data_IF_893852005570
#
_entry.id   IF_893852005570
#
_cell.length_a   1.000
_cell.length_b   1.000
_cell.length_c   1.000
_cell.angle_alpha   90.00
_cell.angle_beta   90.00
_cell.angle_gamma   90.00
#
_symmetry.space_group_name_H-M   'P 1'
#
loop_
_entity.id
_entity.type
_entity.pdbx_description
1 polymer ?
#
# COMPACT_ATOMS: atom_id res chain seq x y z
N UNK A 1 15.43 8.23 -19.12
CA UNK A 1 15.81 6.99 -18.08
C UNK A 1 14.25 6.75 -17.92
N UNK A 2 13.83 4.96 -17.94
CA UNK A 2 12.68 4.64 -17.69
C UNK A 2 12.86 4.12 -15.88
N UNK A 3 12.32 4.40 -15.30
CA UNK A 3 12.13 3.73 -13.67
C UNK A 3 11.79 2.95 -13.89
N UNK A 4 12.57 1.54 -13.47
CA UNK A 4 12.69 0.66 -13.04
C UNK A 4 12.21 -0.04 -11.35
N UNK A 5 12.51 1.06 -10.67
CA UNK A 5 11.82 0.49 -9.47
C UNK A 5 11.93 1.88 -8.39
N UNK A 6 11.35 1.86 -7.42
CA UNK A 6 10.98 3.12 -6.05
C UNK A 6 11.17 2.53 -5.20
N UNK A 7 11.67 3.75 -4.13
CA UNK A 7 11.70 3.08 -2.61
C UNK A 7 10.04 3.57 -1.91
N UNK A 8 9.52 2.30 -1.28
CA UNK A 8 8.17 2.65 -0.94
C UNK A 8 8.11 2.26 0.67
N UNK A 9 7.18 2.60 1.36
CA UNK A 9 6.94 2.36 2.56
C UNK A 9 5.98 2.09 3.24
N UNK A 10 5.02 0.85 3.83
CA UNK A 10 3.62 0.51 3.93
C UNK A 10 4.01 0.24 5.07
N UNK A 11 3.12 0.30 6.38
CA UNK A 11 3.28 -0.11 7.82
C UNK A 11 3.18 -1.48 7.69
N UNK A 12 4.02 -2.46 8.43
CA UNK A 12 4.05 -3.46 8.66
C UNK A 12 4.46 -4.72 7.46
N UNK A 13 4.82 -3.43 6.45
CA UNK A 13 5.28 -3.86 4.68
C UNK A 13 6.61 -4.47 5.09
N UNK A 14 7.15 -5.34 5.04
CA UNK A 14 8.47 -5.61 5.05
C UNK A 14 9.70 -5.53 3.38
N UNK A 15 11.04 -5.92 3.17
CA UNK A 15 11.93 -6.23 2.05
C UNK A 15 10.71 -7.45 1.03
N UNK A 16 11.02 -8.62 2.18
CA UNK A 16 10.21 -9.49 1.63
C UNK A 16 8.58 -9.60 0.83
N UNK A 17 7.91 -8.89 2.05
CA UNK A 17 6.36 -8.39 1.09
C UNK A 17 6.36 -7.50 -0.14
N UNK A 18 7.06 -6.91 -0.32
CA UNK A 18 7.94 -5.96 -1.63
C UNK A 18 8.13 -6.42 -2.62
N UNK A 19 9.10 -7.58 -2.45
CA UNK A 19 9.84 -8.46 -3.64
C UNK A 19 8.84 -9.22 -4.45
N UNK A 20 7.69 -9.62 -3.57
CA UNK A 20 6.88 -10.89 -4.09
C UNK A 20 5.63 -9.94 -5.02
N UNK A 21 5.70 -8.37 -5.09
CA UNK A 21 4.91 -7.64 -5.82
C UNK A 21 5.05 -7.06 -6.70
N UNK A 22 4.74 -6.26 -7.84
CA UNK A 22 5.02 -5.39 -9.05
C UNK A 22 3.68 -4.14 -9.16
N UNK A 23 4.83 -3.13 -9.62
CA UNK A 23 4.39 -1.70 -9.29
C UNK A 23 4.03 -1.36 -10.64
N UNK A 24 3.09 -0.33 -11.28
CA UNK A 24 3.34 0.49 -12.34
C UNK A 24 2.69 1.85 -12.04
N UNK A 25 3.60 3.18 -12.94
CA UNK A 25 3.29 4.59 -12.36
C UNK A 25 1.95 4.76 -13.03
N UNK A 26 1.07 5.17 -12.19
CA UNK A 26 -0.27 5.06 -12.90
C UNK A 26 -0.57 7.31 -13.06
N UNK A 27 0.42 7.72 -12.44
CA UNK A 27 0.60 9.38 -12.59
C UNK A 27 1.81 9.83 -11.71
N UNK A 28 2.04 11.41 -12.25
CA UNK A 28 3.03 11.95 -11.47
C UNK A 28 2.94 13.56 -11.35
N UNK A 29 2.85 14.06 -10.44
CA UNK A 29 2.35 15.34 -10.49
C UNK A 29 4.26 16.31 -9.73
N UNK A 30 4.52 17.14 -10.46
CA UNK A 30 5.98 17.55 -10.31
C UNK A 30 6.00 18.38 -9.20
N UNK A 31 4.70 19.18 -9.51
CA UNK A 31 4.12 20.14 -8.69
C UNK A 31 4.55 20.33 -7.51
N UNK A 32 3.56 18.95 -7.38
CA UNK A 32 3.53 18.41 -5.55
C UNK A 32 4.47 17.38 -5.35
N UNK A 33 5.83 17.10 -5.96
CA UNK A 33 6.76 16.19 -5.67
C UNK A 33 5.61 14.96 -5.56
N UNK A 34 4.57 14.44 -6.39
CA UNK A 34 3.88 13.41 -6.03
C UNK A 34 4.03 12.02 -7.46
N UNK A 35 3.81 10.99 -6.40
CA UNK A 35 4.05 9.99 -7.93
C UNK A 35 3.14 9.06 -7.26
N UNK A 36 2.37 8.22 -7.84
CA UNK A 36 1.38 7.76 -7.94
C UNK A 36 1.62 6.68 -8.39
N UNK A 37 1.24 5.42 -7.90
CA UNK A 37 1.44 4.02 -8.03
C UNK A 37 0.49 2.88 -8.17
N UNK A 38 0.15 1.60 -8.90
CA UNK A 38 -0.61 0.77 -8.70
C UNK A 38 0.13 -0.28 -8.15
N UNK A 39 -0.40 -1.35 -7.31
CA UNK A 39 0.64 -2.05 -6.93
C UNK A 39 -0.13 -4.06 -7.52
N UNK A 40 0.45 -5.03 -7.89
CA UNK A 40 -0.18 -6.37 -8.43
C UNK A 40 0.72 -7.07 -8.29
N UNK A 41 0.60 -8.02 -8.38
CA UNK A 41 0.74 -9.59 -8.43
C UNK A 41 1.60 -9.74 -9.76
N UNK A 42 2.87 -10.51 -10.24
CA UNK A 42 3.31 -10.22 -11.07
C UNK A 42 2.68 -11.95 -11.60
N UNK A 43 2.82 -11.62 -13.34
CA UNK A 43 2.00 -13.28 -13.55
C UNK A 43 2.81 -14.15 -14.08
N UNK A 44 2.70 -14.95 -13.08
CA UNK A 44 3.45 -16.02 -13.20
C UNK A 44 2.44 -17.68 -12.64
N UNK A 45 2.72 -18.90 -12.80
CA UNK A 45 2.36 -19.78 -12.60
C UNK A 45 3.44 -20.66 -11.69
N UNK A 46 3.04 -20.68 -10.56
CA UNK A 46 1.81 -20.44 -9.44
C UNK A 46 2.44 -19.23 -9.04
N UNK A 47 1.53 -18.31 -9.15
CA UNK A 47 1.59 -17.06 -8.00
C UNK A 47 2.37 -16.92 -7.36
N UNK A 48 3.12 -16.08 -7.15
CA UNK A 48 4.55 -15.61 -6.35
C UNK A 48 3.63 -14.77 -4.92
N UNK A 49 2.46 -14.09 -4.87
CA UNK A 49 2.37 -13.22 -4.27
C UNK A 49 0.76 -13.84 -3.61
N UNK A 50 0.24 -14.14 -2.43
CA UNK A 50 -1.06 -13.58 -2.12
C UNK A 50 -0.84 -12.62 -1.65
N UNK A 51 -1.53 -11.38 -2.66
CA UNK A 51 -1.72 -10.34 -1.82
C UNK A 51 -3.23 -10.23 -1.14
N UNK A 52 -3.01 -10.11 0.34
CA UNK A 52 -3.88 -10.87 1.30
C UNK A 52 -5.25 -9.68 0.90
N UNK A 53 -5.28 -9.35 -0.25
CA UNK A 53 -6.39 -8.13 -0.14
C UNK A 53 -6.23 -8.01 -1.86
N UNK A 54 -7.72 -8.49 -2.38
CA UNK A 54 -8.17 -8.68 -4.27
C UNK A 54 -8.26 -7.36 -4.86
N UNK A 55 -8.02 -6.25 -4.46
CA UNK A 55 -7.88 -4.98 -4.51
C UNK A 55 -6.72 -4.01 -5.29
N UNK A 56 -7.00 -2.86 -6.09
CA UNK A 56 -6.02 -2.04 -6.73
C UNK A 56 -5.46 -1.59 -5.36
N UNK A 57 -4.14 -1.38 -5.21
CA UNK A 57 -3.80 -0.52 -4.37
C UNK A 57 -2.98 0.91 -5.30
N UNK A 58 -3.82 1.98 -4.91
CA UNK A 58 -2.74 3.18 -5.30
C UNK A 58 -2.28 3.63 -3.98
N UNK A 59 -1.19 3.55 -4.11
CA UNK A 59 -0.05 4.53 -3.39
C UNK A 59 0.42 5.44 -3.86
N UNK A 60 0.11 6.84 -3.62
CA UNK A 60 0.63 8.13 -3.22
C UNK A 60 1.76 8.45 -2.15
N UNK A 61 2.86 8.24 -3.00
CA UNK A 61 4.49 9.18 -2.39
C UNK A 61 4.29 10.51 -2.46
N UNK A 62 4.89 11.14 -1.41
CA UNK A 62 5.10 12.33 -1.82
C UNK A 62 5.93 13.22 -0.12
N UNK A 63 6.58 14.18 -0.11
CA UNK A 63 7.60 14.81 0.74
C UNK A 63 6.95 14.44 1.98
N UNK A 64 6.10 14.18 2.42
CA UNK A 64 6.01 13.71 4.32
C UNK A 64 4.67 13.11 3.88
N UNK A 65 4.08 12.54 2.86
CA UNK A 65 2.97 11.41 3.14
C UNK A 65 3.11 10.63 1.98
N UNK A 66 2.75 9.07 2.87
CA UNK A 66 1.74 7.75 2.44
C UNK A 66 0.80 8.01 2.37
N UNK A 67 -0.36 7.74 1.15
CA UNK A 67 -1.75 7.81 1.24
C UNK A 67 -2.32 6.48 0.63
N UNK A 68 -2.71 5.82 0.89
CA UNK A 68 -3.39 4.62 0.07
C UNK A 68 -4.63 3.95 0.32
N UNK A 69 -5.43 4.18 -0.66
CA UNK A 69 -7.27 4.07 -0.51
C UNK A 69 -6.88 2.73 -1.72
N UNK A 70 -7.68 1.76 -0.93
CA UNK A 70 -8.36 0.54 -1.81
C UNK A 70 -9.85 0.40 -0.98
N UNK A 71 -11.13 0.24 -2.47
CA UNK A 71 -12.66 0.24 -2.39
C UNK A 71 -12.55 -0.44 -3.38
N UNK A 72 -13.83 -1.64 -2.68
CA UNK A 72 -14.30 -2.30 -3.76
C UNK A 72 -16.04 -2.07 -2.88
N UNK A 73 -16.59 -1.44 -3.95
CA UNK A 73 -17.81 -1.34 -4.16
C UNK A 73 -18.86 -1.98 -3.44
N UNK A 74 -19.72 -1.67 -2.97
CA UNK A 74 -20.60 -2.41 -1.64
C UNK A 74 -20.04 -3.62 -0.60
N UNK A 75 -18.53 -3.88 -1.09
CA UNK A 75 -18.25 -5.00 0.05
C UNK A 75 -17.21 -4.34 0.96
N UNK A 76 -16.08 -3.14 0.78
CA UNK A 76 -15.40 -3.26 1.58
C UNK A 76 -14.68 -1.82 1.35
N UNK A 77 -14.08 -0.88 2.24
CA UNK A 77 -12.88 0.01 1.90
C UNK A 77 -11.87 -0.05 3.10
N UNK A 78 -10.85 0.37 2.81
CA UNK A 78 -9.20 0.33 3.39
C UNK A 78 -8.54 1.84 3.20
N UNK A 79 -8.25 2.45 3.94
CA UNK A 79 -7.37 3.64 3.91
C UNK A 79 -6.61 3.68 4.56
N UNK A 80 -5.01 4.25 4.47
CA UNK A 80 -3.96 4.22 5.32
C UNK A 80 -3.01 5.61 5.12
N UNK A 81 -2.77 6.34 5.76
CA UNK A 81 -1.80 7.60 6.12
C UNK A 81 -0.86 7.82 6.41
N UNK A 82 -0.02 8.03 6.32
CA UNK A 82 1.38 8.03 6.80
C UNK A 82 1.68 9.52 7.06
N UNK A 83 1.86 10.49 8.06
CA UNK A 83 3.03 11.26 8.03
C UNK A 83 4.37 10.49 8.14
N UNK A 84 5.31 11.15 7.34
CA UNK A 84 6.61 10.05 7.08
C UNK A 84 7.47 11.45 7.80
N UNK A 85 8.88 11.14 8.23
CA UNK A 85 9.85 11.92 8.72
C UNK A 85 11.06 11.40 8.04
N UNK A 86 11.25 11.53 7.09
CA UNK A 86 12.39 11.08 6.21
C UNK A 86 11.90 9.62 6.21
N UNK A 87 12.64 8.90 6.57
CA UNK A 87 13.21 7.67 6.46
C UNK A 87 13.20 6.67 7.61
N UNK A 88 13.10 7.41 8.66
CA UNK A 88 13.04 6.78 10.21
C UNK A 88 12.28 6.76 11.18
N UNK A 89 10.87 8.07 10.63
CA UNK A 89 10.11 7.50 11.58
C UNK A 89 8.16 8.09 10.81
N UNK A 90 7.19 7.63 11.42
CA UNK A 90 6.51 7.05 10.41
C UNK A 90 4.89 7.69 11.73
N UNK A 91 4.26 8.12 11.16
CA UNK A 91 2.85 8.40 12.28
C UNK A 91 1.68 8.13 11.32
N UNK A 92 1.18 6.65 11.35
CA UNK A 92 0.34 6.07 10.74
C UNK A 92 -1.13 6.18 10.99
N UNK A 93 -2.35 6.13 10.53
CA UNK A 93 -3.22 5.94 10.47
C UNK A 93 -3.95 5.16 9.58
N UNK A 94 -5.05 4.16 10.00
CA UNK A 94 -5.68 3.06 9.29
C UNK A 94 -6.77 3.11 9.78
N UNK A 95 -7.64 3.01 8.52
CA UNK A 95 -9.10 2.76 8.85
C UNK A 95 -9.50 1.50 7.60
N UNK A 96 -10.61 0.91 8.06
CA UNK A 96 -11.79 -0.29 7.53
C UNK A 96 -12.61 -0.66 7.66
N UNK A 97 -13.21 -0.98 6.85
CA UNK A 97 -15.06 -0.94 7.04
C UNK A 97 -15.71 -1.87 5.93
N UNK A 98 -16.16 -2.93 6.91
CA UNK A 98 -16.42 -4.30 5.99
C UNK A 98 -17.56 -4.14 5.93
N UNK A 99 -18.57 -4.50 4.83
CA UNK A 99 -19.95 -4.94 4.56
C UNK A 99 -20.53 -5.88 5.11
N UNK A 100 -21.75 -5.99 5.56
CA UNK A 100 -22.59 -7.52 5.57
C UNK A 100 -22.28 -8.69 5.06
N UNK A 101 -21.59 -9.66 5.48
CA UNK A 101 -21.40 -10.90 4.78
C UNK A 101 -19.65 -10.97 4.03
N UNK A 102 -19.13 -9.70 4.43
CA UNK A 102 -17.70 -10.03 3.85
C UNK A 102 -16.77 -9.98 5.32
N UNK A 103 -15.65 -11.02 5.04
CA UNK A 103 -14.74 -11.08 6.22
C UNK A 103 -13.43 -11.39 5.20
N UNK A 104 -12.46 -10.37 6.04
CA UNK A 104 -11.27 -10.15 6.07
C UNK A 104 -10.48 -10.92 7.03
N UNK A 105 -9.64 -11.72 6.95
CA UNK A 105 -8.93 -12.37 8.22
C UNK A 105 -9.89 -12.86 9.14
N UNK A 106 -9.49 -11.63 10.34
CA UNK A 106 -10.38 -12.00 11.87
C UNK A 106 -11.79 -10.82 11.78
N UNK A 107 -11.99 -9.89 10.95
CA UNK A 107 -12.80 -8.83 10.54
C UNK A 107 -14.59 -9.73 9.74
N UNK A 108 -15.41 -9.55 10.58
CA UNK A 108 -16.72 -9.99 9.37
C UNK A 108 -17.44 -8.71 9.41
N UNK A 109 -18.03 -8.12 8.71
CA UNK A 109 -19.02 -7.37 8.61
C UNK A 109 -19.75 -7.64 9.04
N UNK A 110 -20.94 -7.01 9.52
CA UNK A 110 -20.70 -5.62 9.32
C UNK A 110 -19.76 -4.65 10.46
N UNK A 111 -18.65 -4.41 9.89
CA UNK A 111 -17.71 -3.59 11.44
C UNK A 111 -16.84 -2.53 10.58
N UNK A 112 -16.77 -1.81 11.90
CA UNK A 112 -15.16 -0.77 11.03
C UNK A 112 -14.06 -0.67 12.31
N UNK A 113 -12.71 -0.50 11.69
CA UNK A 113 -12.21 -0.42 12.43
C UNK A 113 -11.08 0.47 12.25
N UNK A 114 -10.37 1.33 12.82
CA UNK A 114 -9.25 2.61 13.25
C UNK A 114 -8.17 1.96 13.76
N UNK A 115 -7.22 2.74 13.30
CA UNK A 115 -5.70 2.49 14.28
C UNK A 115 -4.87 3.60 14.40
N UNK A 116 -4.39 4.21 15.17
CA UNK A 116 -2.97 5.40 14.53
C UNK A 116 -2.07 4.78 15.45
N UNK A 117 -0.90 4.83 14.86
CA UNK A 117 0.21 4.01 15.51
C UNK A 117 1.46 4.88 14.67
N UNK A 118 2.92 5.41 15.42
CA UNK A 118 4.30 5.84 15.71
C UNK A 118 5.42 4.71 15.35
N UNK A 119 5.46 4.56 14.61
CA UNK A 119 7.16 3.80 13.84
C UNK A 119 8.17 4.61 14.31
N UNK A 120 9.25 3.96 14.70
CA UNK A 120 10.34 4.73 14.64
C UNK A 120 11.98 3.45 14.58
N UNK A 121 12.78 4.30 14.07
CA UNK A 121 14.16 3.86 13.64
C UNK A 121 14.00 2.36 13.07
N UNK A 122 14.16 0.78 13.48
CA UNK A 122 14.21 -0.39 13.34
C UNK A 122 12.02 -0.52 12.59
N UNK A 123 11.23 -0.22 12.83
CA UNK A 123 10.03 -0.37 12.68
C UNK A 123 9.79 0.50 11.63
N UNK A 124 10.82 1.81 11.06
CA UNK A 124 10.49 1.89 9.64
C UNK A 124 11.19 1.42 8.57
N UNK A 125 10.14 0.08 8.17
CA UNK A 125 10.83 -0.61 6.92
C UNK A 125 10.42 0.15 5.59
N UNK A 126 11.64 0.24 4.72
CA UNK A 126 11.41 1.11 3.72
C UNK A 126 11.62 -0.25 2.47
N UNK A 127 10.80 -0.28 1.62
CA UNK A 127 10.83 -1.44 0.49
C UNK A 127 11.62 -0.99 -0.89
N UNK A 128 11.51 -2.19 -1.84
CA UNK A 128 11.53 -1.35 -2.99
C UNK A 128 10.24 -2.01 -4.21
N UNK A 129 9.86 -1.35 -4.62
CA UNK A 129 8.85 -1.39 -5.40
C UNK A 129 9.12 -1.77 -7.15
N UNK A 130 9.46 -3.39 -7.22
CA UNK A 130 9.80 -3.23 -8.48
C UNK A 130 8.85 -2.80 -10.00
N UNK A 131 9.30 -2.16 -10.60
CA UNK A 131 8.20 -1.57 -11.97
C UNK A 131 8.34 -2.90 -12.92
N UNK A 132 6.65 -3.18 -13.70
CA UNK A 132 6.54 -3.67 -14.38
C UNK A 132 5.49 -3.12 -15.05
N UNK A 133 5.06 -4.06 -16.22
CA UNK A 133 3.71 -4.13 -16.84
C UNK A 133 2.30 -4.29 -16.33
N UNK A 134 1.15 -3.70 -16.12
CA UNK A 134 -0.05 -4.06 -15.35
C UNK A 134 -0.12 -5.74 -16.62
N UNK A 135 -1.12 -6.72 -16.15
CA UNK A 135 -1.68 -7.76 -16.34
C UNK A 135 -2.91 -6.91 -17.34
#
# INVERSE_FOLDING_TARGET
PTVTAAPIYLPYYDERAWSLVRGSIISTDPSASRTTFTIFCPTQTPPACDLSLEFPFVIVEGPGTLEFHGTVTSTYIADVECDLSGTTAATCSGYSSYRSGYTNGHHTGPTQVSWTSTFTGSEVQWGTLTMDEPP
#
